data_IF_522165366221
#
_entry.id   IF_522165366221
#
_cell.length_a   1.000
_cell.length_b   1.000
_cell.length_c   1.000
_cell.angle_alpha   90.00
_cell.angle_beta   90.00
_cell.angle_gamma   90.00
#
_symmetry.space_group_name_H-M   'P 1'
#
loop_
_entity.id
_entity.type
_entity.pdbx_description
1 polymer ?
#
# COMPACT_ATOMS: atom_id res chain seq x y z
N UNK A 1 1.56 12.93 -0.36
CA UNK A 1 1.53 11.93 0.67
C UNK A 1 0.58 11.78 1.61
N UNK A 2 0.26 10.30 1.46
CA UNK A 2 -1.19 10.15 2.57
C UNK A 2 -0.19 9.60 3.66
N UNK A 3 -1.35 10.20 5.35
CA UNK A 3 -0.73 9.97 5.88
C UNK A 3 -1.39 8.94 7.34
N UNK A 4 -0.87 8.45 8.21
CA UNK A 4 -1.92 8.48 9.42
C UNK A 4 -1.92 9.34 10.02
N UNK A 5 -3.20 10.13 10.69
CA UNK A 5 -2.87 10.88 11.53
C UNK A 5 -4.03 11.20 12.57
N UNK A 6 -3.23 10.80 13.99
CA UNK A 6 -3.86 10.62 15.28
C UNK A 6 -3.68 11.56 16.27
N UNK A 7 -2.99 13.03 15.23
CA UNK A 7 -2.83 14.37 16.56
C UNK A 7 -3.68 14.41 16.69
N UNK A 8 -5.22 15.12 15.56
CA UNK A 8 -6.20 15.67 15.54
C UNK A 8 -6.87 15.19 16.62
N UNK A 9 -6.97 13.97 16.50
CA UNK A 9 -8.30 13.38 17.71
C UNK A 9 -7.42 12.94 18.85
N UNK A 10 -6.08 12.67 18.94
CA UNK A 10 -5.47 12.86 20.90
C UNK A 10 -5.54 14.22 21.17
N UNK A 11 -5.41 15.64 20.51
CA UNK A 11 -5.90 16.71 20.76
C UNK A 11 -6.75 17.15 21.54
N UNK A 12 -7.97 16.68 20.57
CA UNK A 12 -9.31 16.42 20.93
C UNK A 12 -9.82 15.88 22.64
N UNK A 13 -9.03 14.56 22.38
CA UNK A 13 -8.98 13.44 23.53
C UNK A 13 -8.59 14.60 24.92
N UNK A 14 -7.30 15.17 24.69
CA UNK A 14 -6.57 16.09 25.42
C UNK A 14 -7.51 17.11 26.22
N UNK A 15 -8.39 17.56 25.37
CA UNK A 15 -9.00 19.02 26.32
C UNK A 15 -9.92 18.60 27.13
N UNK A 16 -10.35 17.00 26.52
CA UNK A 16 -11.36 16.42 27.58
C UNK A 16 -11.07 15.52 28.74
N UNK A 17 -9.62 16.22 29.15
CA UNK A 17 -8.58 15.30 30.00
C UNK A 17 -8.78 13.97 29.81
N UNK A 18 -8.94 13.25 28.45
CA UNK A 18 -8.49 11.79 28.47
C UNK A 18 -7.52 11.56 27.40
N UNK A 19 -6.92 10.51 27.22
CA UNK A 19 -5.70 10.04 26.76
C UNK A 19 -6.42 9.08 25.62
N UNK A 20 -5.73 9.24 24.42
CA UNK A 20 -5.63 8.54 23.42
C UNK A 20 -5.15 7.36 23.19
N UNK A 21 -5.69 6.46 23.18
CA UNK A 21 -4.90 4.66 23.54
C UNK A 21 -4.63 4.41 22.09
N UNK A 22 -5.38 4.69 20.99
CA UNK A 22 -5.76 3.43 19.65
C UNK A 22 -4.47 3.92 18.96
N UNK A 23 -3.92 4.72 19.10
CA UNK A 23 -2.13 5.13 17.97
C UNK A 23 -0.98 3.27 18.69
N UNK A 24 -1.69 3.30 20.13
CA UNK A 24 -0.78 2.43 21.02
C UNK A 24 -1.16 0.96 20.31
N UNK A 25 -2.38 0.40 19.84
CA UNK A 25 -2.53 -0.80 19.51
C UNK A 25 -2.80 -0.86 18.12
N UNK A 26 -2.63 -2.45 17.52
CA UNK A 26 -2.75 -2.71 16.23
C UNK A 26 -3.72 -2.06 15.20
N UNK A 27 -5.08 -2.04 16.03
CA UNK A 27 -6.53 -1.40 15.58
C UNK A 27 -6.18 -0.28 14.96
N UNK A 28 -5.37 0.61 15.77
CA UNK A 28 -5.00 2.26 15.20
C UNK A 28 -4.36 1.84 13.99
N UNK A 29 -3.31 1.21 13.39
CA UNK A 29 -2.83 1.15 12.47
C UNK A 29 -3.17 0.38 11.24
N UNK A 30 -4.04 0.14 11.09
CA UNK A 30 -4.97 -0.86 10.59
C UNK A 30 -6.11 -0.18 10.06
N UNK A 31 -6.73 0.61 11.31
CA UNK A 31 -7.81 2.21 10.68
C UNK A 31 -7.25 3.14 9.98
N UNK A 32 -5.90 3.50 10.45
CA UNK A 32 -5.13 4.43 9.77
C UNK A 32 -4.67 3.91 8.50
N UNK A 33 -4.47 2.54 8.48
CA UNK A 33 -3.88 2.17 6.86
C UNK A 33 -5.42 1.79 5.78
N UNK A 34 -6.46 1.68 6.72
CA UNK A 34 -7.68 1.50 5.75
C UNK A 34 -8.45 2.45 5.30
N UNK A 35 -8.15 3.62 5.92
CA UNK A 35 -8.74 5.06 5.64
C UNK A 35 -7.50 5.99 4.71
N UNK A 36 -6.33 5.26 5.07
CA UNK A 36 -5.69 5.75 4.41
C UNK A 36 -5.55 5.44 2.51
N UNK A 37 -6.11 4.15 2.57
CA UNK A 37 -6.12 3.34 1.25
C UNK A 37 -7.20 3.73 0.46
N UNK A 38 -8.12 3.88 1.21
CA UNK A 38 -9.55 4.70 0.67
C UNK A 38 -9.13 6.12 0.20
N UNK A 39 -8.62 7.06 0.94
CA UNK A 39 -8.38 8.20 0.33
C UNK A 39 -7.14 8.36 -0.72
N UNK A 40 -6.41 7.23 -0.65
CA UNK A 40 -5.83 7.39 -1.69
C UNK A 40 -6.61 7.07 -3.51
N UNK A 41 -7.03 5.98 -3.34
CA UNK A 41 -7.76 5.50 -4.59
C UNK A 41 -9.05 6.40 -4.76
N UNK A 42 -9.84 7.56 -3.82
CA UNK A 42 -10.22 8.48 -4.07
C UNK A 42 -9.57 9.87 -4.75
N UNK A 43 -8.61 10.15 -4.60
CA UNK A 43 -7.90 11.03 -4.47
C UNK A 43 -7.42 10.64 -6.40
N UNK A 44 -6.71 9.61 -6.23
CA UNK A 44 -6.25 9.23 -7.84
C UNK A 44 -7.29 8.98 -8.74
N UNK A 45 -8.65 8.46 -8.77
CA UNK A 45 -10.16 8.33 -9.13
C UNK A 45 -10.40 10.06 -9.57
N UNK A 46 -10.22 11.03 -8.53
CA UNK A 46 -10.54 12.15 -8.85
C UNK A 46 -9.25 12.90 -9.63
N UNK A 47 -8.16 12.87 -9.63
CA UNK A 47 -7.59 13.08 -10.58
C UNK A 47 -7.74 12.22 -11.78
N UNK A 48 -7.82 11.10 -12.08
CA UNK A 48 -7.87 10.60 -13.19
C UNK A 48 -9.06 11.15 -14.30
N UNK A 49 -10.33 11.66 -13.41
CA UNK A 49 -11.50 12.01 -13.67
C UNK A 49 -11.47 13.19 -14.69
N UNK A 50 -10.01 14.54 -14.72
CA UNK A 50 -9.45 14.96 -14.72
C UNK A 50 -8.23 15.29 -16.00
N UNK A 51 -8.61 13.94 -16.06
CA UNK A 51 -7.02 13.63 -17.21
C UNK A 51 -6.07 13.13 -16.53
N UNK A 52 -5.42 13.87 -15.42
CA UNK A 52 -4.44 13.35 -15.06
C UNK A 52 -4.48 11.85 -14.95
N UNK A 53 -3.05 11.65 -15.15
CA UNK A 53 -2.02 10.40 -15.15
C UNK A 53 -1.42 10.36 -13.61
N UNK A 54 -2.01 8.93 -12.35
CA UNK A 54 -1.19 8.81 -11.20
C UNK A 54 -0.68 7.57 -11.35
N UNK A 55 0.20 7.15 -10.13
CA UNK A 55 0.90 6.40 -9.73
C UNK A 55 1.01 6.40 -8.26
N UNK A 56 0.90 5.23 -7.36
CA UNK A 56 1.06 4.78 -5.78
C UNK A 56 2.34 4.89 -5.63
N UNK A 57 2.86 4.91 -4.80
CA UNK A 57 4.30 5.11 -3.99
C UNK A 57 4.36 4.53 -3.19
N UNK A 58 4.24 2.99 -2.47
CA UNK A 58 4.52 2.95 -1.10
C UNK A 58 6.85 2.61 -0.84
N UNK A 59 7.02 3.11 -2.79
CA UNK A 59 8.69 3.64 -1.99
C UNK A 59 8.75 4.76 -1.06
N UNK A 60 8.26 5.24 -0.41
CA UNK A 60 8.54 6.29 0.73
C UNK A 60 8.93 5.79 1.82
N UNK A 61 8.36 4.63 2.25
CA UNK A 61 8.59 4.08 3.74
C UNK A 61 9.70 3.23 3.21
N UNK A 62 10.93 3.31 2.44
CA UNK A 62 12.06 2.97 2.81
C UNK A 62 12.90 3.77 3.63
N UNK A 63 12.35 5.22 3.65
CA UNK A 63 13.17 6.36 4.84
C UNK A 63 12.20 6.89 5.78
N UNK A 64 11.08 6.46 6.59
CA UNK A 64 9.96 7.11 7.10
C UNK A 64 10.71 8.01 7.56
N UNK A 65 11.29 8.11 8.38
CA UNK A 65 11.79 8.79 9.12
C UNK A 65 12.20 10.41 8.79
N UNK A 66 12.90 10.23 6.86
CA UNK A 66 13.17 11.65 6.08
C UNK A 66 11.75 12.05 5.97
N UNK A 67 10.71 11.13 5.48
CA UNK A 67 9.52 11.80 5.55
C UNK A 67 8.78 12.57 6.64
N UNK A 68 8.64 12.14 7.75
CA UNK A 68 8.66 12.93 8.84
C UNK A 68 9.58 13.86 9.36
N UNK A 69 10.87 14.03 9.01
CA UNK A 69 11.76 15.38 9.31
C UNK A 69 11.26 16.46 7.93
N UNK A 70 11.54 16.05 6.96
CA UNK A 70 10.72 16.90 5.83
C UNK A 70 9.66 17.46 5.67
N UNK A 71 8.59 16.81 6.33
CA UNK A 71 7.16 17.41 6.26
C UNK A 71 6.80 17.82 7.30
N UNK A 72 8.07 17.43 8.81
CA UNK A 72 7.60 18.09 10.34
C UNK A 72 6.08 17.76 10.96
N UNK A 73 6.43 16.17 10.25
CA UNK A 73 5.02 15.55 11.30
C UNK A 73 5.25 15.31 12.76
N UNK A 74 4.19 15.57 13.27
CA UNK A 74 3.84 15.56 14.85
C UNK A 74 4.23 13.74 14.86
N UNK A 75 4.03 13.29 16.33
CA UNK A 75 3.64 12.38 16.90
C UNK A 75 2.11 12.13 16.58
N UNK A 76 1.93 11.13 16.59
CA UNK A 76 0.89 9.83 16.09
C UNK A 76 0.60 10.04 14.79
N UNK A 77 1.59 10.56 13.92
CA UNK A 77 1.39 10.78 12.13
C UNK A 77 2.61 9.43 11.36
N UNK A 78 2.09 9.32 10.44
CA UNK A 78 3.05 8.24 10.05
C UNK A 78 2.92 8.14 8.43
N UNK A 79 3.91 8.32 7.67
CA UNK A 79 4.01 8.56 5.83
C UNK A 79 3.14 7.09 5.64
N UNK A 80 2.18 7.42 5.10
CA UNK A 80 1.77 5.62 4.84
C UNK A 80 1.71 5.17 3.20
N UNK A 81 1.74 5.91 2.21
CA UNK A 81 2.04 6.37 1.00
C UNK A 81 1.72 7.64 0.18
N UNK A 82 2.58 7.36 -0.87
CA UNK A 82 1.96 8.68 -1.73
C UNK A 82 1.91 8.15 -2.74
N UNK A 83 1.72 9.59 -3.66
CA UNK A 83 1.01 9.44 -5.34
C UNK A 83 1.65 10.30 -6.35
N UNK A 84 2.12 10.08 -7.51
CA UNK A 84 2.44 11.21 -7.97
C UNK A 84 0.92 11.30 -8.90
N UNK A 85 1.15 12.50 -9.38
CA UNK A 85 -0.22 13.51 -10.05
C UNK A 85 0.52 13.85 -11.51
N UNK A 86 -0.05 13.49 -12.39
CA UNK A 86 0.55 14.55 -13.52
C UNK A 86 0.21 14.78 -14.95
N UNK A 87 0.15 15.44 -15.80
CA UNK A 87 -0.50 14.90 -16.85
C UNK A 87 0.70 14.25 -17.89
N UNK A 88 -0.40 12.90 -18.09
CA UNK A 88 -0.04 12.15 -18.81
C UNK A 88 0.70 12.37 -20.12
N UNK A 89 2.00 11.77 -20.71
CA UNK A 89 2.47 11.53 -22.03
C UNK A 89 1.17 11.56 -22.52
N UNK A 90 1.84 11.87 -24.53
CA UNK A 90 0.64 11.59 -25.16
C UNK A 90 0.98 9.99 -26.03
N UNK A 91 1.90 9.35 -25.59
CA UNK A 91 2.36 8.14 -25.72
C UNK A 91 1.41 7.04 -24.66
N UNK A 92 0.11 6.48 -24.34
CA UNK A 92 -0.09 5.52 -23.60
C UNK A 92 0.11 4.34 -24.44
N UNK A 93 0.71 3.38 -23.07
CA UNK A 93 1.32 2.18 -23.25
C UNK A 93 0.05 1.29 -24.23
N UNK A 94 0.76 0.17 -25.23
CA UNK A 94 -0.02 -0.27 -26.21
C UNK A 94 -0.98 -1.40 -25.31
N UNK A 95 -0.50 -1.97 -24.40
CA UNK A 95 -0.76 -3.08 -23.46
C UNK A 95 -1.30 -2.49 -22.13
N UNK A 96 -1.82 -3.39 -22.05
CA UNK A 96 -2.76 -3.40 -20.22
C UNK A 96 -2.21 -5.10 -19.66
N UNK A 97 -1.18 -5.00 -18.48
CA UNK A 97 -0.71 -6.09 -17.36
C UNK A 97 -1.45 -6.93 -17.29
N UNK A 98 -1.84 -7.80 -17.53
CA UNK A 98 -2.77 -8.82 -16.84
C UNK A 98 -3.15 -9.16 -15.41
N UNK A 99 -4.13 -9.81 -15.32
CA UNK A 99 -4.31 -9.42 -13.84
C UNK A 99 -4.60 -11.28 -13.42
N UNK A 100 -4.71 -11.35 -11.90
CA UNK A 100 -4.92 -12.88 -11.60
C UNK A 100 -5.92 -13.10 -11.55
N UNK A 101 -7.05 -14.51 -11.31
CA UNK A 101 -8.14 -14.73 -11.97
C UNK A 101 -8.90 -14.22 -10.70
N UNK A 102 -10.06 -13.55 -11.51
CA UNK A 102 -11.07 -13.10 -9.99
C UNK A 102 -11.43 -13.99 -9.12
N UNK A 103 -11.77 -14.86 -9.54
CA UNK A 103 -12.00 -16.49 -8.73
C UNK A 103 -10.80 -16.64 -7.64
N UNK A 104 -9.40 -16.52 -7.72
CA UNK A 104 -8.40 -16.41 -6.54
C UNK A 104 -8.43 -15.38 -5.99
N UNK A 105 -8.81 -14.31 -5.82
CA UNK A 105 -8.83 -13.38 -4.59
C UNK A 105 -10.18 -13.40 -4.76
N UNK A 106 -11.80 -12.78 -4.88
CA UNK A 106 -12.75 -12.59 -4.85
C UNK A 106 -13.84 -14.48 -4.17
N UNK A 107 -13.35 -14.48 -3.23
CA UNK A 107 -14.17 -15.88 -3.04
C UNK A 107 -15.93 -15.40 -2.29
N UNK A 108 -16.83 -16.55 -2.93
CA UNK A 108 -18.61 -16.17 -2.51
C UNK A 108 -18.44 -16.67 -0.96
N UNK A 109 -18.76 -16.24 0.17
CA UNK A 109 -18.98 -16.66 1.62
C UNK A 109 -18.09 -17.05 2.51
N UNK A 110 -17.06 -18.21 1.74
CA UNK A 110 -15.72 -18.48 2.77
C UNK A 110 -14.73 -18.70 1.56
N UNK A 111 -13.56 -18.35 2.09
CA UNK A 111 -11.90 -18.54 1.48
C UNK A 111 -11.96 -19.69 0.71
N UNK A 112 -11.73 -20.11 -0.13
CA UNK A 112 -11.15 -20.82 -1.55
C UNK A 112 -9.97 -21.18 -1.32
N UNK A 113 -9.31 -21.61 -0.70
CA UNK A 113 -7.80 -22.05 -0.84
C UNK A 113 -7.58 -22.70 -2.23
N UNK A 114 -8.19 -23.48 -2.94
CA UNK A 114 -8.03 -24.41 -3.84
C UNK A 114 -8.03 -23.59 -5.41
N UNK A 115 -9.22 -22.39 -5.48
CA UNK A 115 -9.35 -21.92 -6.17
C UNK A 115 -8.13 -20.90 -6.71
N UNK A 116 -7.70 -20.05 -4.95
CA UNK A 116 -6.59 -19.08 -4.86
C UNK A 116 -5.39 -19.55 -5.73
N UNK A 117 -5.17 -20.99 -4.99
CA UNK A 117 -3.44 -22.13 -5.54
C UNK A 117 -3.63 -21.99 -7.47
N UNK A 118 -4.77 -22.49 -7.70
CA UNK A 118 -5.39 -22.80 -9.11
C UNK A 118 -4.91 -21.28 -9.78
N UNK A 119 -5.76 -20.41 -9.00
CA UNK A 119 -5.42 -19.14 -10.07
C UNK A 119 -3.67 -18.44 -9.96
N UNK A 120 -2.78 -18.93 -8.72
CA UNK A 120 -1.71 -18.58 -8.83
C UNK A 120 -0.56 -19.67 -10.24
N UNK A 121 -1.07 -20.93 -10.30
CA UNK A 121 -1.09 -21.21 -11.12
C UNK A 121 -0.91 -20.70 -12.91
N UNK A 122 -2.30 -20.64 -12.76
CA UNK A 122 -2.90 -19.91 -14.17
C UNK A 122 -1.98 -18.84 -14.49
N UNK A 123 -2.39 -17.73 -13.46
CA UNK A 123 -1.64 -16.53 -13.69
C UNK A 123 -0.01 -16.87 -14.21
N UNK A 124 0.81 -17.02 -13.37
CA UNK A 124 2.20 -17.76 -13.90
C UNK A 124 2.48 -17.88 -15.60
N UNK A 125 1.75 -18.90 -16.29
CA UNK A 125 1.56 -18.65 -17.04
C UNK A 125 1.54 -17.89 -18.23
N UNK A 126 0.06 -17.09 -17.84
CA UNK A 126 -0.57 -16.36 -18.55
C UNK A 126 0.70 -14.68 -18.56
N UNK A 127 0.76 -14.92 -17.22
CA UNK A 127 2.48 -13.53 -16.80
C UNK A 127 3.84 -13.63 -17.80
N UNK A 128 3.75 -14.88 -18.08
CA UNK A 128 5.30 -15.47 -18.73
C UNK A 128 4.70 -15.62 -20.11
N UNK A 129 3.74 -15.82 -20.37
CA UNK A 129 3.59 -15.74 -22.23
C UNK A 129 3.52 -14.07 -22.59
N UNK A 130 2.86 -13.19 -21.99
CA UNK A 130 2.81 -11.89 -22.17
C UNK A 130 3.59 -11.40 -22.02
N UNK A 131 4.98 -11.45 -21.27
CA UNK A 131 6.21 -11.39 -21.22
C UNK A 131 6.89 -11.77 -22.31
N UNK A 132 6.92 -13.08 -22.50
CA UNK A 132 6.95 -13.31 -23.97
C UNK A 132 6.49 -12.45 -25.29
N UNK A 133 5.81 -12.54 -25.29
CA UNK A 133 4.74 -11.60 -26.59
C UNK A 133 5.79 -10.29 -27.00
N UNK A 134 5.74 -9.30 -25.28
CA UNK A 134 6.57 -8.35 -25.37
C UNK A 134 7.94 -8.28 -25.69
N UNK A 135 8.77 -9.24 -26.04
CA UNK A 135 10.12 -9.66 -26.08
C UNK A 135 10.75 -9.63 -24.73
N UNK A 136 10.11 -9.57 -23.54
CA UNK A 136 10.65 -9.33 -22.01
C UNK A 136 11.44 -10.67 -21.40
N UNK A 137 11.98 -11.60 -22.26
CA UNK A 137 12.37 -13.00 -21.43
C UNK A 137 13.09 -12.74 -20.90
N UNK A 138 13.64 -11.77 -19.85
CA UNK A 138 14.65 -11.57 -18.90
C UNK A 138 13.31 -11.46 -17.52
N UNK A 139 12.22 -11.32 -17.60
CA UNK A 139 11.38 -10.90 -16.61
C UNK A 139 10.93 -12.21 -16.01
N UNK A 140 10.42 -12.32 -14.89
CA UNK A 140 10.15 -13.63 -14.22
C UNK A 140 8.44 -14.00 -14.24
N UNK A 141 8.06 -15.28 -13.88
CA UNK A 141 6.70 -15.24 -13.59
C UNK A 141 5.85 -15.09 -12.49
N UNK A 142 5.05 -14.50 -11.70
CA UNK A 142 4.45 -14.65 -9.90
C UNK A 142 5.04 -14.87 -9.71
N UNK A 143 4.93 -16.23 -9.60
CA UNK A 143 5.77 -16.56 -8.51
C UNK A 143 7.09 -16.59 -8.09
N UNK A 144 7.99 -16.59 -9.39
CA UNK A 144 9.53 -16.37 -9.18
C UNK A 144 9.42 -14.99 -8.82
N UNK A 145 8.81 -13.76 -8.81
CA UNK A 145 8.50 -12.60 -8.96
C UNK A 145 8.47 -12.33 -7.47
N UNK A 146 7.57 -12.77 -6.89
CA UNK A 146 6.93 -12.98 -5.31
C UNK A 146 7.87 -13.50 -4.51
N UNK A 147 8.12 -14.92 -4.40
CA UNK A 147 9.15 -15.82 -4.12
C UNK A 147 10.81 -14.78 -4.10
N UNK A 148 11.13 -14.06 -5.29
CA UNK A 148 12.14 -13.31 -4.76
C UNK A 148 12.62 -11.83 -4.04
N UNK A 149 11.21 -11.37 -3.97
CA UNK A 149 10.76 -10.00 -3.39
C UNK A 149 10.10 -10.61 -1.51
N UNK A 150 9.38 -11.51 -1.21
CA UNK A 150 9.13 -11.77 -0.32
C UNK A 150 9.95 -12.27 0.29
N UNK A 151 10.73 -12.94 0.16
CA UNK A 151 11.98 -14.03 1.37
C UNK A 151 12.49 -13.36 1.95
N UNK A 152 12.89 -11.62 1.90
CA UNK A 152 13.43 -10.78 3.29
C UNK A 152 12.04 -9.60 3.40
N UNK A 153 12.67 -8.79 4.56
CA UNK A 153 11.85 -7.65 4.85
C UNK A 153 12.64 -6.81 4.20
N UNK A 154 11.16 -6.09 3.12
CA UNK A 154 12.29 -4.85 2.16
C UNK A 154 12.09 -3.66 2.61
N UNK A 155 11.12 -3.59 3.67
CA UNK A 155 11.63 -2.07 4.44
C UNK A 155 11.80 -2.47 6.21
N UNK A 156 12.65 -2.64 6.68
CA UNK A 156 13.40 -3.16 7.81
C UNK A 156 12.83 -2.07 8.80
N UNK A 157 13.53 -0.99 8.61
CA UNK A 157 13.18 -0.06 9.46
C UNK A 157 11.43 1.12 9.67
N UNK A 158 10.05 0.11 9.26
CA UNK A 158 9.41 0.37 9.31
C UNK A 158 8.90 0.79 10.68
N UNK A 159 8.81 -0.45 10.93
CA UNK A 159 7.94 -0.54 12.96
C UNK A 159 8.99 0.17 14.06
N UNK A 160 10.30 0.29 13.71
CA UNK A 160 11.33 1.15 14.74
C UNK A 160 10.52 2.60 14.54
N UNK A 161 10.33 3.03 13.00
CA UNK A 161 10.04 4.48 12.72
C UNK A 161 8.48 4.38 13.47
N UNK A 162 7.45 3.95 13.20
CA UNK A 162 5.97 3.26 13.74
C UNK A 162 6.13 3.68 15.19
N UNK A 163 6.99 3.27 16.02
CA UNK A 163 7.26 3.44 17.37
C UNK A 163 8.10 4.65 17.98
N UNK A 164 9.07 5.43 16.51
CA UNK A 164 9.64 7.01 17.46
C UNK A 164 7.84 7.64 17.04
N UNK A 165 7.07 7.26 15.88
CA UNK A 165 5.62 8.15 15.97
C UNK A 165 5.07 7.69 17.24
N UNK A 166 4.86 7.30 18.21
CA UNK A 166 3.88 6.55 19.08
C UNK A 166 3.04 5.71 18.84
N UNK A 167 3.27 4.77 17.61
CA UNK A 167 2.61 3.67 17.57
C UNK A 167 3.08 2.72 18.52
N UNK A 168 2.34 1.94 19.21
CA UNK A 168 2.50 0.73 19.73
C UNK A 168 1.98 -0.39 19.71
N UNK A 169 1.94 -1.45 20.20
CA UNK A 169 1.77 -3.30 20.05
C UNK A 169 0.99 -3.40 21.71
N UNK A 170 0.30 -2.20 21.96
CA UNK A 170 -0.14 -2.56 23.49
C UNK A 170 -0.99 -3.46 24.06
N UNK A 171 -1.87 -3.80 22.92
CA UNK A 171 -3.22 -5.16 22.87
C UNK A 171 -2.85 -6.40 22.52
N UNK A 172 -1.52 -6.51 23.11
CA UNK A 172 -0.92 -7.82 23.64
C UNK A 172 -1.40 -8.50 24.66
#
# INVERSE_FOLDING_TARGET
>A
LVTIDFYRSTYAMKKEGKQNVIPMSAEGILVGAVDGGIMLNALQTAAESFGYGTTAIGGIRRNPDKMVELLELPEGTFPLVGTTIGVPTEEKPSFVKPRVPLNSFAHTEKYDKVATEKGVDEYDLVLRKWWDDLGMTQMGNYSQDVSNYYQTIYFPTVAANLRKQGFEFQDE
#
